data_IF_892779442182
#
_entry.id   IF_892779442182
#
_cell.length_a   1.000
_cell.length_b   1.000
_cell.length_c   1.000
_cell.angle_alpha   90.00
_cell.angle_beta   90.00
_cell.angle_gamma   90.00
#
_symmetry.space_group_name_H-M   'P 1'
#
loop_
_entity.id
_entity.type
_entity.pdbx_description
1 polymer ?
#
# COMPACT_ATOMS: atom_id res chain seq x y z
N UNK A 1 -29.20 -52.40 -44.28
CA UNK A 1 -28.19 -52.05 -43.87
C UNK A 1 -28.35 -50.98 -42.51
N UNK A 2 -28.04 -50.71 -41.69
CA UNK A 2 -27.98 -49.87 -40.48
C UNK A 2 -26.64 -49.67 -39.94
N UNK A 3 -26.05 -48.56 -39.90
CA UNK A 3 -25.12 -48.41 -39.28
C UNK A 3 -25.47 -47.83 -37.56
N UNK A 4 -24.12 -47.98 -36.89
CA UNK A 4 -24.27 -47.63 -35.58
C UNK A 4 -24.22 -46.33 -35.11
N UNK A 5 -24.97 -45.60 -34.33
CA UNK A 5 -24.60 -44.01 -34.21
C UNK A 5 -23.34 -44.88 -32.47
N UNK A 6 -22.30 -44.24 -33.00
CA UNK A 6 -21.26 -43.71 -31.92
C UNK A 6 -21.36 -42.45 -31.66
N UNK A 7 -21.87 -42.16 -30.18
CA UNK A 7 -21.71 -40.86 -29.61
C UNK A 7 -20.40 -40.69 -29.06
N UNK A 8 -19.66 -39.46 -29.01
CA UNK A 8 -18.23 -39.59 -28.31
C UNK A 8 -18.37 -39.17 -26.91
N UNK A 9 -17.62 -39.79 -26.48
CA UNK A 9 -17.85 -39.02 -24.94
C UNK A 9 -17.18 -38.33 -24.57
N UNK A 10 -17.99 -37.04 -23.87
CA UNK A 10 -17.70 -36.21 -23.52
C UNK A 10 -16.80 -35.92 -22.27
N UNK A 11 -15.11 -35.31 -22.75
CA UNK A 11 -14.22 -35.59 -21.78
C UNK A 11 -14.13 -34.81 -20.39
N UNK A 12 -14.19 -35.68 -19.12
CA UNK A 12 -14.13 -35.01 -18.01
C UNK A 12 -12.91 -33.79 -17.81
N UNK A 13 -13.32 -32.79 -18.08
CA UNK A 13 -12.65 -31.63 -17.20
C UNK A 13 -12.24 -31.73 -15.92
N UNK A 14 -10.88 -32.65 -15.58
CA UNK A 14 -10.17 -32.15 -13.98
C UNK A 14 -9.65 -31.13 -14.16
N UNK A 15 -10.16 -29.70 -13.57
CA UNK A 15 -9.59 -28.72 -13.77
C UNK A 15 -8.63 -28.45 -12.43
N UNK A 16 -7.17 -28.16 -12.76
CA UNK A 16 -6.29 -28.44 -11.47
C UNK A 16 -6.51 -27.81 -10.22
N UNK A 17 -6.13 -28.33 -8.92
CA UNK A 17 -6.48 -27.23 -8.28
C UNK A 17 -6.03 -25.62 -7.89
N UNK A 18 -6.98 -24.97 -7.99
CA UNK A 18 -6.47 -23.40 -8.52
C UNK A 18 -6.01 -23.20 -6.25
N UNK A 19 -4.23 -23.23 -6.91
CA UNK A 19 -4.22 -22.44 -5.97
C UNK A 19 -4.86 -20.84 -5.59
N UNK A 20 -5.51 -21.09 -4.33
CA UNK A 20 -5.89 -19.43 -3.99
C UNK A 20 -4.86 -18.56 -3.30
N UNK A 21 -4.84 -17.63 -4.19
CA UNK A 21 -3.97 -16.45 -3.95
C UNK A 21 -4.52 -16.05 -2.76
N UNK A 22 -3.61 -15.74 -1.68
CA UNK A 22 -3.92 -14.61 -0.17
C UNK A 22 -4.89 -13.53 -0.93
N UNK A 23 -6.59 -13.64 -0.18
CA UNK A 23 -7.41 -12.43 -0.40
C UNK A 23 -6.79 -11.20 -0.01
N UNK A 24 -7.09 -10.13 -1.06
CA UNK A 24 -7.22 -8.10 -0.87
C UNK A 24 -7.05 -8.65 0.72
N UNK A 25 -7.94 -8.44 1.35
CA UNK A 25 -8.37 -8.43 2.80
C UNK A 25 -7.00 -8.81 3.35
N UNK A 26 -6.33 -9.78 3.48
CA UNK A 26 -5.30 -10.70 3.81
C UNK A 26 -3.47 -9.89 3.86
N UNK A 27 -4.07 -9.13 2.56
CA UNK A 27 -2.45 -8.60 2.06
C UNK A 27 -2.48 -7.24 2.64
N UNK A 28 -4.06 -6.47 2.54
CA UNK A 28 -3.66 -5.31 3.06
C UNK A 28 -3.61 -4.99 4.76
N UNK A 29 -4.06 -6.37 5.40
CA UNK A 29 -4.20 -6.43 6.57
C UNK A 29 -2.83 -6.38 7.30
N UNK A 30 -1.96 -7.55 6.41
CA UNK A 30 -0.46 -7.74 6.67
C UNK A 30 0.41 -6.67 6.59
N UNK A 31 0.13 -5.83 5.74
CA UNK A 31 0.31 -5.01 5.51
C UNK A 31 0.49 -3.70 6.59
N UNK A 32 -0.40 -3.06 6.63
CA UNK A 32 -0.78 -2.16 7.71
C UNK A 32 -0.28 -2.95 9.28
N UNK A 33 -0.68 -3.98 9.29
CA UNK A 33 0.20 -4.34 11.14
C UNK A 33 0.83 -5.10 11.47
N UNK A 34 1.55 -5.51 10.28
CA UNK A 34 2.96 -5.63 9.92
C UNK A 34 3.33 -4.67 10.16
N UNK A 35 3.50 -3.19 9.35
CA UNK A 35 4.40 -2.15 9.10
C UNK A 35 3.97 -1.37 10.72
N UNK A 36 2.98 -1.60 11.36
CA UNK A 36 2.78 -1.33 12.88
C UNK A 36 3.23 -1.61 13.63
N UNK A 37 3.50 -3.41 13.83
CA UNK A 37 4.02 -4.09 14.58
C UNK A 37 5.84 -4.18 14.61
N UNK A 38 6.10 -3.94 13.03
CA UNK A 38 7.73 -3.40 12.83
C UNK A 38 7.79 -1.77 14.07
N UNK A 39 7.08 -0.91 13.30
CA UNK A 39 7.42 0.34 13.83
C UNK A 39 7.62 0.75 15.40
N UNK A 40 6.80 -0.22 16.19
CA UNK A 40 6.23 -0.31 17.41
C UNK A 40 7.31 -1.09 17.89
N UNK A 41 7.37 -2.32 17.61
CA UNK A 41 8.41 -3.04 17.83
C UNK A 41 9.96 -2.90 18.09
N UNK A 42 10.27 -2.62 16.69
CA UNK A 42 12.18 -2.25 16.67
C UNK A 42 12.23 -0.31 17.57
N UNK A 43 10.72 0.52 17.52
CA UNK A 43 11.00 1.57 18.12
C UNK A 43 10.93 1.35 19.52
N UNK A 44 10.63 0.62 20.22
CA UNK A 44 10.54 0.07 21.45
C UNK A 44 11.74 -0.84 22.33
N UNK A 45 12.44 -0.90 20.95
CA UNK A 45 14.42 -1.64 21.61
C UNK A 45 15.11 -0.90 21.49
N UNK A 46 14.78 0.10 20.67
CA UNK A 46 16.61 1.18 20.13
C UNK A 46 16.01 2.17 21.73
N UNK A 47 17.43 2.09 22.23
CA UNK A 47 17.12 3.05 22.97
C UNK A 47 17.52 3.98 23.03
N UNK A 48 16.75 5.41 23.69
CA UNK A 48 16.60 6.48 23.43
C UNK A 48 15.73 7.14 22.36
N UNK A 49 15.05 6.05 21.33
CA UNK A 49 14.10 6.21 20.64
C UNK A 49 12.63 6.64 20.65
N UNK A 50 12.53 8.08 21.10
CA UNK A 50 11.04 8.91 21.12
C UNK A 50 10.37 8.42 19.62
N UNK A 51 9.47 7.99 19.90
CA UNK A 51 8.27 8.13 18.66
C UNK A 51 7.87 9.53 17.76
N UNK A 52 7.50 10.23 18.79
CA UNK A 52 7.42 11.76 18.20
C UNK A 52 8.33 12.67 17.47
N UNK A 53 9.94 12.55 17.92
CA UNK A 53 10.77 12.94 17.65
C UNK A 53 11.47 12.69 16.98
N UNK A 54 11.72 11.54 16.53
CA UNK A 54 12.74 10.60 15.94
C UNK A 54 12.21 10.26 14.22
N UNK A 55 12.73 10.68 13.42
CA UNK A 55 12.21 10.40 12.17
C UNK A 55 12.03 8.43 12.09
N UNK A 56 11.02 8.41 11.52
CA UNK A 56 10.63 6.36 11.40
C UNK A 56 11.51 6.09 10.22
N UNK A 57 12.54 6.37 9.37
CA UNK A 57 13.54 6.00 8.50
C UNK A 57 14.80 6.11 9.69
N UNK A 58 15.10 6.55 10.76
CA UNK A 58 16.15 5.94 11.40
C UNK A 58 16.45 4.82 12.33
N UNK A 59 15.08 4.09 12.10
CA UNK A 59 14.88 2.72 12.30
C UNK A 59 15.75 1.56 11.63
N UNK A 60 15.61 2.04 10.25
CA UNK A 60 16.60 1.45 9.08
C UNK A 60 17.69 2.02 8.72
N UNK A 61 18.17 3.41 9.54
CA UNK A 61 19.12 3.80 8.72
C UNK A 61 20.41 2.65 9.35
N UNK A 62 21.39 2.42 8.62
CA UNK A 62 22.96 2.00 8.63
C UNK A 62 23.67 2.15 9.92
N UNK A 63 23.94 1.31 11.12
CA UNK A 63 24.63 1.53 12.11
C UNK A 63 23.40 1.52 13.29
N UNK A 64 22.14 1.66 13.12
CA UNK A 64 21.64 1.23 14.13
C UNK A 64 21.28 -0.50 14.24
N UNK A 65 21.04 -0.98 15.42
CA UNK A 65 20.81 -2.09 15.45
C UNK A 65 19.46 -2.57 14.90
N UNK A 66 20.21 -3.80 14.01
CA UNK A 66 19.10 -4.41 13.42
C UNK A 66 18.18 -3.41 12.41
N UNK A 67 19.38 -2.33 11.68
CA UNK A 67 18.85 -1.72 10.50
C UNK A 67 17.98 -2.69 9.40
N UNK A 68 18.81 -3.40 8.99
CA UNK A 68 17.77 -4.26 7.64
C UNK A 68 16.87 -5.02 8.03
N UNK A 69 16.13 -5.24 9.21
CA UNK A 69 15.09 -6.27 9.40
C UNK A 69 14.05 -5.14 9.60
N UNK A 70 14.63 -3.97 10.33
CA UNK A 70 13.54 -2.22 10.21
C UNK A 70 13.36 -2.52 8.92
N UNK A 71 13.98 -2.46 7.77
CA UNK A 71 13.48 -1.70 6.55
C UNK A 71 13.05 -3.05 6.00
N UNK A 72 13.63 -4.00 6.11
CA UNK A 72 12.83 -5.35 5.47
C UNK A 72 11.10 -5.69 5.77
N UNK A 73 11.11 -5.41 7.19
CA UNK A 73 9.69 -5.75 7.84
C UNK A 73 8.44 -4.55 7.96
N UNK A 74 9.32 -3.14 7.88
CA UNK A 74 8.46 -1.92 8.21
C UNK A 74 8.61 -1.23 6.91
N UNK A 75 9.64 -1.30 5.88
CA UNK A 75 8.84 -0.63 4.73
C UNK A 75 8.72 -1.49 3.50
N UNK A 76 9.39 -2.84 3.23
CA UNK A 76 10.31 -3.66 1.79
C UNK A 76 8.81 -4.14 1.99
N UNK A 77 8.24 -5.05 2.80
CA UNK A 77 7.27 -6.36 2.73
C UNK A 77 5.68 -5.37 2.85
N UNK A 78 5.67 -4.36 4.19
CA UNK A 78 4.11 -3.92 3.76
C UNK A 78 3.67 -3.44 2.37
N UNK A 79 5.04 -2.72 1.98
CA UNK A 79 4.60 -1.96 0.60
C UNK A 79 4.83 -2.79 -0.79
N UNK A 80 5.04 -3.85 -0.36
CA UNK A 80 5.19 -5.30 -1.73
C UNK A 80 3.93 -5.83 -1.21
N UNK A 81 3.48 -5.63 0.05
CA UNK A 81 1.89 -6.63 0.13
C UNK A 81 0.54 -5.21 -0.29
N UNK A 82 1.46 -3.84 0.33
CA UNK A 82 0.28 -2.85 -0.19
C UNK A 82 0.09 -2.97 -1.92
N UNK A 83 0.77 -3.08 -3.05
CA UNK A 83 1.05 -3.49 -4.32
C UNK A 83 0.42 -4.31 -4.67
N UNK A 84 0.20 -5.66 -4.13
CA UNK A 84 -0.34 -6.65 -4.59
C UNK A 84 -1.95 -6.51 -3.97
N UNK A 85 -2.30 -5.71 -3.60
CA UNK A 85 -3.48 -5.31 -2.85
C UNK A 85 -4.38 -4.80 -3.32
N UNK A 86 -3.20 -3.13 -4.05
CA UNK A 86 -3.74 -2.50 -4.83
C UNK A 86 -4.26 -2.91 -6.59
N UNK A 87 -3.05 -4.11 -7.10
CA UNK A 87 -3.04 -4.54 -8.24
C UNK A 87 -4.61 -5.05 -8.38
N UNK A 88 -4.33 -5.96 -6.99
CA UNK A 88 -6.12 -7.34 -7.39
C UNK A 88 -6.91 -6.41 -7.03
N UNK A 89 -7.22 -5.33 -6.65
CA UNK A 89 -8.23 -4.11 -6.16
C UNK A 89 -8.62 -3.61 -7.73
N UNK A 90 -7.78 -2.99 -8.20
CA UNK A 90 -7.41 -2.29 -9.47
C UNK A 90 -8.04 -3.64 -10.14
N UNK A 91 -8.06 -4.84 -10.92
CA UNK A 91 -8.43 -5.36 -11.76
C UNK A 91 -9.80 -6.12 -11.05
N UNK A 92 -10.29 -6.25 -9.92
CA UNK A 92 -11.77 -6.46 -9.59
C UNK A 92 -12.39 -4.98 -9.37
N UNK A 93 -12.05 -3.69 -9.83
CA UNK A 93 -12.48 -2.69 -10.01
C UNK A 93 -12.92 -2.49 -11.53
N UNK A 94 -12.17 -2.82 -12.79
CA UNK A 94 -12.54 -2.60 -13.67
C UNK A 94 -13.16 -3.86 -13.98
N UNK A 95 -13.49 -5.15 -13.42
CA UNK A 95 -14.09 -6.04 -14.19
C UNK A 95 -15.89 -5.57 -13.58
N UNK A 96 -15.85 -4.43 -12.84
CA UNK A 96 -16.94 -3.82 -12.49
C UNK A 96 -17.63 -2.52 -12.76
N UNK A 97 -16.70 -1.73 -13.37
CA UNK A 97 -17.18 -0.95 -14.18
C UNK A 97 -17.27 -0.88 -15.68
N UNK A 98 -18.78 -1.37 -16.34
CA UNK A 98 -18.37 -1.57 -17.67
C UNK A 98 -18.03 -0.69 -18.32
N UNK A 99 -16.78 -0.97 -19.14
CA UNK A 99 -15.48 0.10 -19.77
C UNK A 99 -14.81 0.85 -18.47
N UNK A 100 -14.36 0.51 -17.84
CA UNK A 100 -13.54 1.18 -16.91
C UNK A 100 -12.74 2.21 -17.14
N UNK A 101 -13.23 3.75 -16.92
CA UNK A 101 -13.18 4.93 -17.31
C UNK A 101 -11.50 5.34 -17.04
N UNK A 102 -10.93 5.76 -18.01
CA UNK A 102 -9.15 5.84 -18.25
C UNK A 102 -9.30 6.44 -16.75
N UNK A 103 -9.52 7.36 -16.12
CA UNK A 103 -9.12 8.06 -14.81
C UNK A 103 -8.62 7.01 -13.69
N UNK A 104 -9.68 5.58 -13.56
CA UNK A 104 -9.18 4.67 -12.88
C UNK A 104 -8.37 4.29 -12.96
N UNK A 105 -7.95 3.52 -14.25
CA UNK A 105 -6.65 2.94 -14.61
C UNK A 105 -5.62 3.76 -14.06
N UNK A 106 -5.52 4.92 -14.46
CA UNK A 106 -4.16 5.73 -14.20
C UNK A 106 -4.37 6.00 -12.67
N UNK A 107 -5.51 6.22 -12.17
CA UNK A 107 -5.38 6.03 -10.72
C UNK A 107 -4.82 5.31 -9.64
N UNK A 108 -5.23 4.09 -10.30
CA UNK A 108 -4.53 2.83 -10.05
C UNK A 108 -3.30 2.50 -9.55
N UNK A 109 -3.10 3.03 -11.49
CA UNK A 109 -1.89 2.55 -11.51
C UNK A 109 -0.72 3.80 -10.79
N UNK A 110 -0.95 4.77 -10.54
CA UNK A 110 -0.47 5.84 -9.44
C UNK A 110 -0.32 5.03 -8.18
N UNK A 111 -1.58 4.71 -7.74
CA UNK A 111 -1.30 4.17 -5.85
C UNK A 111 -0.73 2.84 -6.24
N UNK A 112 -0.54 2.16 -7.30
CA UNK A 112 0.62 1.21 -7.42
C UNK A 112 2.05 1.48 -7.12
N UNK A 113 2.61 2.54 -7.88
CA UNK A 113 3.35 2.94 -8.00
C UNK A 113 3.63 4.21 -6.73
N UNK A 114 3.14 4.34 -5.97
CA UNK A 114 2.84 4.70 -4.49
C UNK A 114 3.45 3.93 -3.79
N UNK A 115 3.03 2.54 -4.00
CA UNK A 115 3.49 1.23 -2.69
C UNK A 115 4.33 0.88 -3.16
N UNK A 116 5.19 0.93 -4.27
CA UNK A 116 6.51 0.29 -4.82
C UNK A 116 7.29 1.71 -4.35
N UNK A 117 7.17 2.61 -4.41
CA UNK A 117 8.11 4.14 -3.74
C UNK A 117 8.49 3.83 -2.41
N UNK A 118 6.83 3.58 -1.68
CA UNK A 118 7.13 3.01 -0.18
C UNK A 118 8.11 1.94 0.08
N UNK A 119 7.96 0.60 -0.47
CA UNK A 119 8.82 -0.80 -0.82
C UNK A 119 9.86 0.03 -0.98
N UNK A 120 10.59 0.91 -1.69
CA UNK A 120 11.77 0.93 -2.28
C UNK A 120 12.77 1.85 -1.02
N UNK A 121 11.67 2.40 -0.21
CA UNK A 121 12.45 3.07 0.77
C UNK A 121 12.99 2.69 1.88
N UNK A 122 12.32 1.12 2.13
CA UNK A 122 14.01 0.09 2.51
C UNK A 122 14.14 -0.44 1.77
N UNK A 123 14.41 -0.40 0.54
CA UNK A 123 15.72 -1.01 -0.30
C UNK A 123 17.06 0.00 -0.05
N UNK A 124 16.51 1.25 0.33
CA UNK A 124 17.20 2.25 0.09
C UNK A 124 17.67 3.03 1.70
N UNK A 125 18.07 2.26 2.40
CA UNK A 125 18.91 2.38 3.62
C UNK A 125 19.22 3.64 4.08
N UNK A 126 19.06 4.92 5.06
CA UNK A 126 20.11 5.81 4.84
C UNK A 126 21.11 5.62 5.71
N UNK A 127 22.22 6.55 5.71
CA UNK A 127 23.70 6.16 6.68
C UNK A 127 22.83 7.21 8.22
N UNK A 128 23.11 6.51 9.09
CA UNK A 128 23.05 7.26 10.13
C UNK A 128 24.12 8.34 10.42
N UNK A 129 25.50 8.13 9.78
CA UNK A 129 26.53 8.59 10.07
C UNK A 129 26.58 10.04 9.70
N UNK A 130 25.95 9.92 8.45
CA UNK A 130 26.13 11.07 7.07
C UNK A 130 25.26 11.73 6.75
N UNK A 131 23.53 11.18 7.44
CA UNK A 131 22.81 12.24 7.16
C UNK A 131 21.84 12.49 5.78
N UNK A 132 20.93 13.29 5.70
CA UNK A 132 20.54 13.32 4.43
C UNK A 132 21.11 14.06 3.03
N UNK A 133 22.36 14.17 3.16
CA UNK A 133 22.59 15.50 2.36
C UNK A 133 23.28 14.25 0.92
N UNK A 134 23.95 12.88 1.30
CA UNK A 134 24.76 12.34 0.42
C UNK A 134 24.44 11.13 -0.20
N UNK A 135 24.76 10.68 -1.21
CA UNK A 135 24.23 9.29 -1.73
C UNK A 135 23.06 8.95 -1.53
N UNK A 136 22.71 7.28 -1.25
CA UNK A 136 21.69 6.71 -1.18
C UNK A 136 20.42 7.39 -0.43
N UNK A 137 20.69 8.38 0.42
CA UNK A 137 20.32 9.27 1.61
C UNK A 137 19.36 10.06 0.31
N UNK A 138 19.38 10.69 -1.01
CA UNK A 138 18.63 11.25 -1.75
C UNK A 138 17.81 10.26 -2.48
N UNK A 139 17.90 8.93 -2.56
CA UNK A 139 17.69 8.01 -2.94
C UNK A 139 16.15 7.82 -2.39
N UNK A 140 16.50 7.61 -0.68
CA UNK A 140 15.05 7.56 0.26
C UNK A 140 14.46 8.31 0.31
N UNK A 141 14.79 10.00 0.19
CA UNK A 141 14.16 10.37 0.10
C UNK A 141 12.71 11.18 -1.07
N UNK A 142 14.03 10.74 -2.36
CA UNK A 142 13.02 10.61 -3.38
C UNK A 142 11.57 9.62 -3.62
N UNK A 143 12.15 8.11 -2.91
CA UNK A 143 10.88 7.78 -2.67
C UNK A 143 9.89 7.82 -1.95
N UNK A 144 10.30 8.60 -1.02
CA UNK A 144 9.35 8.91 -0.30
C UNK A 144 8.58 10.21 -0.56
N UNK A 145 9.07 10.73 -1.63
CA UNK A 145 8.62 11.93 -2.11
C UNK A 145 7.13 11.36 -3.45
N UNK A 146 7.71 10.39 -3.86
CA UNK A 146 7.41 9.50 -5.05
C UNK A 146 6.46 9.09 -4.83
N UNK A 147 6.10 8.41 -3.17
CA UNK A 147 5.20 7.90 -2.67
C UNK A 147 3.84 8.74 -2.37
N UNK A 148 4.33 10.21 -2.08
CA UNK A 148 3.15 10.86 -1.27
C UNK A 148 2.48 11.58 -2.32
N UNK A 149 2.99 11.64 -3.70
CA UNK A 149 2.75 12.27 -4.98
C UNK A 149 1.80 11.58 -5.64
N UNK A 150 2.16 10.10 -5.93
CA UNK A 150 1.93 9.15 -6.48
C UNK A 150 0.56 8.58 -5.99
N UNK A 151 0.36 8.59 -4.66
CA UNK A 151 -0.75 8.47 -4.02
C UNK A 151 -1.84 9.73 -3.92
N UNK A 152 -1.32 10.80 -3.85
CA UNK A 152 -2.19 11.95 -3.81
C UNK A 152 -2.57 12.44 -5.52
N UNK A 153 -1.85 12.35 -6.48
CA UNK A 153 -2.63 12.05 -7.63
C UNK A 153 -3.51 10.88 -7.91
N UNK A 154 -2.80 9.56 -7.65
CA UNK A 154 -3.68 8.82 -8.10
C UNK A 154 -5.08 8.41 -7.07
N UNK A 155 -5.42 8.94 -5.98
CA UNK A 155 -6.08 8.79 -5.24
C UNK A 155 -7.46 10.64 -5.61
N UNK A 156 -7.08 11.22 -5.70
CA UNK A 156 -7.50 12.21 -6.72
C UNK A 156 -8.60 11.28 -7.83
N UNK A 157 -7.33 10.73 -8.68
CA UNK A 157 -7.96 10.43 -9.69
C UNK A 157 -9.05 9.47 -9.40
N UNK A 158 -8.75 8.11 -8.35
CA UNK A 158 -9.75 7.70 -7.99
C UNK A 158 -10.49 7.74 -7.42
N UNK A 159 -11.05 9.02 -6.53
CA UNK A 159 -12.12 9.91 -6.07
C UNK A 159 -12.79 10.62 -7.05
N UNK A 160 -12.79 10.94 -8.29
CA UNK A 160 -13.49 11.25 -9.32
C UNK A 160 -13.99 10.17 -10.23
N UNK A 161 -13.17 9.05 -10.33
CA UNK A 161 -13.36 8.09 -11.37
C UNK A 161 -14.71 7.15 -10.54
N UNK A 162 -14.15 7.14 -9.12
CA UNK A 162 -15.55 6.27 -8.22
C UNK A 162 -17.00 6.93 -8.39
N UNK A 163 -17.49 7.03 -9.40
CA UNK A 163 -19.17 7.66 -9.45
C UNK A 163 -20.15 7.01 -8.60
N UNK A 164 -20.97 7.46 -8.45
CA UNK A 164 -21.62 6.31 -6.81
C UNK A 164 -20.74 5.51 -6.09
N UNK A 165 -19.43 5.82 -5.63
CA UNK A 165 -19.60 5.54 -4.59
C UNK A 165 -18.76 6.51 -3.60
N UNK A 166 -20.08 7.36 -2.99
CA UNK A 166 -19.58 8.18 -2.28
C UNK A 166 -18.74 8.19 -0.90
N UNK A 167 -18.86 7.29 -0.36
CA UNK A 167 -18.54 7.57 1.09
C UNK A 167 -16.56 6.78 0.85
N UNK A 168 -16.33 6.35 -1.01
CA UNK A 168 -14.74 6.09 -0.83
C UNK A 168 -14.28 6.99 -1.17
N UNK A 169 -15.28 7.45 -1.84
CA UNK A 169 -14.54 9.31 -2.54
C UNK A 169 -14.23 10.26 -1.75
N UNK A 170 -14.99 10.49 -0.34
CA UNK A 170 -14.81 11.13 0.74
C UNK A 170 -13.80 10.37 1.69
N UNK A 171 -13.50 8.97 1.62
CA UNK A 171 -12.64 8.37 2.78
C UNK A 171 -11.53 8.83 1.76
N UNK A 172 -11.28 8.69 0.57
CA UNK A 172 -10.15 8.62 -0.31
C UNK A 172 -9.37 10.31 -0.60
N UNK A 173 -10.69 11.29 -0.44
CA UNK A 173 -10.09 12.51 -0.10
C UNK A 173 -9.38 12.57 1.02
N UNK A 174 -10.14 12.74 2.21
CA UNK A 174 -9.58 12.87 3.41
C UNK A 174 -8.19 11.88 3.56
N UNK A 175 -8.27 11.17 3.03
CA UNK A 175 -6.60 10.38 3.51
C UNK A 175 -5.40 10.91 2.63
N UNK A 176 -5.87 11.78 1.75
CA UNK A 176 -5.23 11.94 0.49
C UNK A 176 -5.03 13.38 1.18
N UNK A 177 -5.66 14.17 1.93
CA UNK A 177 -5.60 15.31 2.53
C UNK A 177 -4.43 15.23 3.92
N UNK A 178 -4.90 14.05 4.69
CA UNK A 178 -4.36 14.08 5.29
C UNK A 178 -2.61 13.34 5.46
N UNK A 179 -2.35 13.18 4.55
CA UNK A 179 -1.23 12.21 3.44
C UNK A 179 -0.34 13.70 3.35
N UNK A 180 -1.06 14.82 2.62
CA UNK A 180 -0.50 15.95 2.38
C UNK A 180 -0.20 16.54 3.39
N UNK A 181 -0.81 17.23 4.18
CA UNK A 181 -0.79 17.93 5.36
C UNK A 181 0.09 17.48 5.95
N UNK A 182 0.07 16.07 6.68
CA UNK A 182 1.30 15.44 7.43
C UNK A 182 2.83 15.20 6.43
N UNK A 183 2.80 15.38 4.98
CA UNK A 183 4.27 15.59 4.59
C UNK A 183 5.00 17.14 4.57
N UNK A 184 4.11 18.48 4.98
CA UNK A 184 4.49 19.68 4.49
C UNK A 184 4.47 20.15 6.03
N UNK A 185 3.83 19.62 6.76
CA UNK A 185 3.05 20.65 8.33
C UNK A 185 3.73 19.47 9.85
N UNK A 186 4.76 20.06 10.01
CA UNK A 186 5.33 19.48 11.33
C UNK A 186 4.25 19.25 12.38
N UNK A 187 4.03 18.59 13.22
CA UNK A 187 3.36 18.70 14.75
C UNK A 187 4.25 19.14 15.63
N UNK A 188 3.73 20.35 15.96
CA UNK A 188 4.90 20.61 17.34
C UNK A 188 4.70 19.90 18.09
N UNK A 189 5.88 20.00 18.45
CA UNK A 189 6.84 18.81 20.12
C UNK A 189 6.59 17.67 19.11
N UNK A 190 6.70 17.29 18.14
CA UNK A 190 6.44 15.80 17.88
C UNK A 190 6.20 15.90 16.50
N UNK A 191 7.72 16.33 15.86
CA UNK A 191 7.78 16.41 14.38
C UNK A 191 7.84 14.96 13.35
N UNK A 192 8.17 14.02 13.97
CA UNK A 192 7.73 12.83 13.52
C UNK A 192 6.98 12.31 13.12
N UNK A 193 5.81 12.93 14.33
CA UNK A 193 4.07 12.00 14.20
C UNK A 193 3.30 12.12 12.81
N UNK A 194 3.88 13.48 12.46
CA UNK A 194 3.45 13.91 10.95
C UNK A 194 3.39 12.58 10.04
N UNK A 195 4.71 12.15 9.38
CA UNK A 195 5.04 11.07 8.97
C UNK A 195 4.50 10.05 9.37
N UNK A 196 4.15 9.75 10.38
CA UNK A 196 3.63 8.47 11.06
C UNK A 196 2.25 8.28 10.45
N UNK A 197 1.23 9.38 11.41
CA UNK A 197 -0.10 9.86 11.16
C UNK A 197 -0.51 9.23 9.15
N UNK A 198 0.67 9.65 8.66
CA UNK A 198 0.65 9.67 7.15
C UNK A 198 0.48 8.04 6.44
N UNK A 199 1.71 7.43 6.91
CA UNK A 199 1.98 6.11 7.02
C UNK A 199 0.59 5.14 6.59
N UNK A 200 0.43 5.45 8.49
CA UNK A 200 -0.80 4.98 8.86
C UNK A 200 -2.56 4.98 8.19
N UNK A 201 -2.37 5.96 7.91
CA UNK A 201 -3.15 6.96 7.17
C UNK A 201 -3.63 6.10 5.58
N UNK A 202 -2.42 6.14 5.16
CA UNK A 202 -3.05 5.59 4.16
C UNK A 202 -2.75 4.14 3.51
N UNK A 203 -1.72 3.23 4.76
CA UNK A 203 -1.76 1.94 5.08
C UNK A 203 -3.57 1.08 5.32
N UNK A 204 -3.91 2.13 6.40
CA UNK A 204 -5.17 2.11 6.58
C UNK A 204 -6.44 2.39 5.71
N UNK A 205 -6.27 3.47 4.40
CA UNK A 205 -6.93 3.11 3.38
C UNK A 205 -6.68 1.86 2.75
N UNK A 206 -5.68 1.66 2.09
CA UNK A 206 -5.43 0.18 1.38
C UNK A 206 -6.19 -0.76 2.24
N UNK A 207 -6.25 -1.21 3.25
CA UNK A 207 -7.02 -2.26 4.15
C UNK A 207 -8.61 -1.53 4.31
N UNK A 208 -8.89 -0.53 4.16
CA UNK A 208 -9.85 -0.30 4.07
C UNK A 208 -10.90 -0.85 2.34
N UNK A 209 -9.88 -0.78 1.38
CA UNK A 209 -10.41 -0.76 0.11
C UNK A 209 -9.96 -2.16 -0.35
N UNK A 210 -8.98 -2.82 0.32
CA UNK A 210 -9.25 -4.30 0.31
C UNK A 210 -10.28 -5.54 0.74
N UNK A 211 -10.86 -4.70 2.21
CA UNK A 211 -11.78 -5.03 2.91
C UNK A 211 -13.21 -4.97 1.74
N UNK A 212 -13.57 -3.69 1.33
CA UNK A 212 -14.77 -3.87 0.30
C UNK A 212 -15.49 -2.88 1.85
N UNK A 213 -14.77 -2.53 2.68
CA UNK A 213 -15.84 -1.74 3.28
C UNK A 213 -16.88 -0.77 3.04
N UNK A 214 -17.02 -0.60 2.25
CA UNK A 214 -17.51 0.91 1.60
C UNK A 214 -18.24 0.33 0.45
N UNK A 215 -18.19 -0.89 -0.04
CA UNK A 215 -19.17 -1.54 -1.27
C UNK A 215 -20.25 -1.88 -0.54
N UNK A 216 -21.75 -1.48 -1.60
CA UNK A 216 -22.79 -2.02 -1.02
C UNK A 216 -22.40 -3.62 -0.82
N UNK A 217 -22.62 -4.14 -0.34
CA UNK A 217 -22.82 -5.59 -0.20
C UNK A 217 -24.44 -5.58 -1.11
N UNK A 218 -24.47 -6.61 -2.13
CA UNK A 218 -25.37 -7.25 -3.12
C UNK A 218 -26.44 -7.57 -2.01
N UNK A 219 -27.63 -7.41 -1.61
CA UNK A 219 -28.48 -7.84 -1.07
C UNK A 219 -28.78 -9.39 -1.64
N UNK A 220 -28.25 -10.94 -1.63
CA UNK A 220 -28.73 -11.97 -2.53
C UNK A 220 -30.69 -11.98 -1.76
#
# INVERSE_FOLDING_TARGET
MTEPSTSPARPTSSRPPSTRLPSTRVLSTLALLGFVASLLGFGAMLDGFSQGTHPVALLGARGVPRWWAFDLFGFVLPGLLAWASIVRSSIADNARADGGGRLLGVGWTLCAIAALAFAAQGALPIDAAQGFGYGIARLHAAAWTVWWIAFAAGGVLLAIGWRGRIALRFATAFVVALVLVFSFVAVPGAPAMGQRIGFVAWLAWVACVGWGFWMPRERV
#
